data_IF_211419060568
#
_entry.id   IF_211419060568
#
_cell.length_a   1.000
_cell.length_b   1.000
_cell.length_c   1.000
_cell.angle_alpha   90.00
_cell.angle_beta   90.00
_cell.angle_gamma   90.00
#
_symmetry.space_group_name_H-M   'P 1'
#
loop_
_entity.id
_entity.type
_entity.pdbx_description
1 polymer ?
#
# COMPACT_ATOMS: atom_id res chain seq x y z
N UNK A 1 -17.48 -3.97 0.28
CA UNK A 1 -15.80 -5.34 0.52
C UNK A 1 -16.61 -6.80 -0.63
N UNK A 2 -17.62 -7.38 0.04
CA UNK A 2 -17.48 -8.76 -0.60
C UNK A 2 -17.47 -8.47 -2.38
N UNK A 3 -18.15 -7.49 -3.09
CA UNK A 3 -18.58 -7.72 -4.66
C UNK A 3 -17.42 -7.50 -5.32
N UNK A 4 -16.26 -6.11 -4.52
CA UNK A 4 -14.76 -6.42 -5.45
C UNK A 4 -13.78 -7.99 -4.74
N UNK A 5 -14.20 -8.65 -3.79
CA UNK A 5 -13.35 -9.75 -3.26
C UNK A 5 -14.31 -10.69 -4.21
N UNK A 6 -15.51 -11.01 -4.99
CA UNK A 6 -16.01 -11.83 -5.20
C UNK A 6 -15.66 -12.33 -7.13
N UNK A 7 -15.14 -11.39 -7.99
CA UNK A 7 -15.36 -10.69 -9.23
C UNK A 7 -14.28 -10.99 -10.06
N UNK A 8 -13.43 -10.73 -9.45
CA UNK A 8 -11.84 -10.65 -10.50
C UNK A 8 -10.41 -10.36 -9.71
N UNK A 9 -9.51 -10.96 -10.02
CA UNK A 9 -8.68 -10.39 -9.54
C UNK A 9 -7.98 -8.89 -9.43
N UNK A 10 -8.56 -8.26 -10.56
CA UNK A 10 -8.89 -7.18 -11.01
C UNK A 10 -9.72 -6.17 -9.93
N UNK A 11 -10.59 -6.52 -9.94
CA UNK A 11 -11.82 -5.86 -8.51
C UNK A 11 -11.12 -6.19 -7.48
N UNK A 12 -10.21 -7.29 -7.08
CA UNK A 12 -9.74 -6.91 -5.85
C UNK A 12 -9.06 -6.38 -5.89
N UNK A 13 -7.67 -6.09 -6.81
CA UNK A 13 -6.67 -5.12 -6.68
C UNK A 13 -7.29 -3.79 -6.71
N UNK A 14 -8.12 -3.36 -6.91
CA UNK A 14 -9.12 -1.90 -7.01
C UNK A 14 -9.56 -1.79 -5.47
N UNK A 15 -9.68 -2.80 -5.16
CA UNK A 15 -10.72 -2.55 -3.70
C UNK A 15 -9.80 -2.11 -2.52
N UNK A 16 -8.58 -2.91 -2.44
CA UNK A 16 -7.82 -2.88 -1.86
C UNK A 16 -6.70 -1.30 -2.16
N UNK A 17 -6.45 -1.45 -3.37
CA UNK A 17 -6.24 -0.03 -3.37
C UNK A 17 -6.77 0.94 -3.19
N UNK A 18 -7.79 1.39 -3.10
CA UNK A 18 -9.11 2.49 -2.41
C UNK A 18 -8.90 2.28 -0.86
N UNK A 19 -8.67 1.23 -0.66
CA UNK A 19 -8.84 1.00 1.04
C UNK A 19 -7.29 0.99 1.71
N UNK A 20 -6.53 0.91 0.47
CA UNK A 20 -5.08 1.70 0.96
C UNK A 20 -5.41 2.88 1.34
N UNK A 21 -5.41 3.99 -0.07
CA UNK A 21 -5.50 4.84 -0.20
C UNK A 21 -6.63 5.71 1.58
N UNK A 22 -7.53 5.43 1.64
CA UNK A 22 -8.37 5.60 2.35
C UNK A 22 -7.70 5.59 4.26
N UNK A 23 -7.05 4.33 3.97
CA UNK A 23 -6.42 3.87 5.54
C UNK A 23 -4.98 5.04 5.78
N UNK A 24 -4.62 5.64 4.33
CA UNK A 24 -3.15 6.41 4.98
C UNK A 24 -3.67 7.70 5.16
N UNK A 25 -4.64 7.83 4.69
CA UNK A 25 -5.07 9.60 4.40
C UNK A 25 -5.93 9.78 5.78
N UNK A 26 -6.86 8.77 6.34
CA UNK A 26 -6.78 8.92 7.92
C UNK A 26 -5.57 8.91 9.02
N UNK A 27 -4.51 7.87 8.46
CA UNK A 27 -3.48 7.77 9.50
C UNK A 27 -2.52 9.45 9.24
N UNK A 28 -2.78 9.87 8.34
CA UNK A 28 -2.02 11.03 8.44
C UNK A 28 -2.97 12.26 8.81
N UNK A 29 -4.16 12.15 8.91
CA UNK A 29 -5.10 13.00 9.54
C UNK A 29 -5.35 13.06 11.39
N UNK A 30 -4.68 11.59 11.66
CA UNK A 30 -4.66 11.90 12.73
C UNK A 30 -3.32 11.75 13.51
N UNK A 31 -1.94 11.18 12.44
CA UNK A 31 -1.00 11.84 13.12
C UNK A 31 -0.75 12.85 13.53
N UNK A 32 -1.23 13.80 12.31
CA UNK A 32 -1.27 15.19 12.64
C UNK A 32 -1.98 15.71 13.94
N UNK A 33 -2.69 15.34 14.51
CA UNK A 33 -3.38 15.69 15.86
C UNK A 33 -2.52 14.84 16.71
N UNK A 34 -1.54 13.96 16.94
CA UNK A 34 -1.16 13.14 17.97
C UNK A 34 0.34 13.75 18.14
N UNK A 35 0.91 13.97 16.84
CA UNK A 35 2.39 14.80 16.85
C UNK A 35 2.45 15.98 16.33
N UNK A 36 2.84 16.81 17.21
CA UNK A 36 2.83 18.32 16.64
C UNK A 36 4.20 18.68 15.78
N UNK A 37 4.92 17.65 16.13
CA UNK A 37 6.13 17.39 14.68
C UNK A 37 5.69 17.24 13.69
N UNK A 38 4.87 16.16 13.50
CA UNK A 38 4.45 15.71 12.18
C UNK A 38 3.44 16.86 11.90
N UNK A 39 3.16 18.17 12.06
CA UNK A 39 1.41 18.70 11.73
C UNK A 39 2.55 20.16 11.09
N UNK A 40 3.94 20.08 11.29
CA UNK A 40 4.73 21.20 10.46
C UNK A 40 5.52 20.52 9.44
N UNK A 41 4.87 19.25 8.74
CA UNK A 41 5.27 18.35 7.41
C UNK A 41 5.00 19.55 6.32
N UNK A 42 5.97 19.16 4.90
CA UNK A 42 5.79 19.41 4.25
C UNK A 42 4.54 18.76 3.30
N UNK A 43 3.96 19.78 2.06
CA UNK A 43 2.59 19.14 1.99
C UNK A 43 3.69 18.15 0.48
N UNK A 44 4.97 17.79 0.02
CA UNK A 44 5.32 17.14 -0.28
C UNK A 44 5.37 15.64 -0.13
N UNK A 45 5.47 15.85 1.78
CA UNK A 45 6.29 14.57 2.01
C UNK A 45 4.29 13.60 2.22
N UNK A 46 3.21 14.49 2.45
CA UNK A 46 1.78 14.23 3.16
C UNK A 46 1.75 13.58 1.41
N UNK A 47 2.03 14.14 0.01
CA UNK A 47 1.17 13.31 -0.91
C UNK A 47 2.51 12.43 -1.08
N UNK A 48 3.79 12.20 -0.88
CA UNK A 48 4.89 11.62 -1.18
C UNK A 48 4.23 10.06 -0.28
N UNK A 49 3.99 9.98 1.05
CA UNK A 49 3.67 8.91 1.54
C UNK A 49 2.49 8.53 0.99
N UNK A 50 1.76 8.61 0.49
CA UNK A 50 0.38 8.55 -0.54
C UNK A 50 1.14 7.66 -1.15
N UNK A 51 2.01 8.31 -1.43
CA UNK A 51 2.29 7.55 -3.04
C UNK A 51 3.38 6.54 -2.91
N UNK A 52 4.16 6.38 -2.22
CA UNK A 52 5.05 5.35 -1.58
C UNK A 52 4.12 4.31 -0.83
N UNK A 53 2.93 4.40 -0.28
CA UNK A 53 2.36 3.77 0.53
C UNK A 53 1.68 2.47 -0.60
N UNK A 54 1.18 3.77 -1.51
CA UNK A 54 0.32 3.06 -2.58
C UNK A 54 1.31 1.97 -3.19
N UNK A 55 2.28 2.34 -4.03
CA UNK A 55 3.46 1.47 -4.39
C UNK A 55 3.92 0.74 -3.37
N UNK A 56 4.46 0.87 -2.36
CA UNK A 56 4.71 -0.17 -1.70
C UNK A 56 3.56 -1.81 -1.73
N UNK A 57 3.03 -1.29 -1.55
CA UNK A 57 1.43 -2.62 -2.09
C UNK A 57 1.46 -3.28 -3.35
N UNK A 58 1.40 -2.29 -4.34
CA UNK A 58 1.56 -2.49 -5.58
C UNK A 58 2.77 -3.61 -5.70
N UNK A 59 4.10 -3.06 -5.11
CA UNK A 59 5.13 -3.70 -5.44
C UNK A 59 5.75 -5.46 -4.76
N UNK A 60 4.97 -5.88 -3.52
CA UNK A 60 4.35 -6.64 -2.63
C UNK A 60 3.72 -7.27 -3.01
N UNK A 61 2.70 -7.20 -4.07
CA UNK A 61 1.64 -7.77 -4.97
C UNK A 61 2.23 -9.14 -5.80
N UNK A 62 1.47 -10.08 -5.60
CA UNK A 62 2.30 -11.52 -6.08
C UNK A 62 2.20 -11.04 -8.13
N UNK A 63 3.04 -12.28 -8.59
CA UNK A 63 3.05 -11.91 -9.95
C UNK A 63 1.83 -12.27 -10.83
N UNK A 64 0.98 -12.79 -9.96
CA UNK A 64 -0.47 -13.23 -10.78
C UNK A 64 -0.78 -12.00 -11.89
N UNK A 65 -0.76 -10.64 -11.37
CA UNK A 65 -1.09 -9.97 -11.83
C UNK A 65 -0.14 -9.72 -13.08
N UNK A 66 -0.72 -9.96 -14.43
CA UNK A 66 -0.19 -9.58 -15.59
C UNK A 66 -0.38 -8.12 -16.33
N UNK A 67 -0.01 -7.28 -17.11
CA UNK A 67 -0.38 -6.15 -17.79
C UNK A 67 0.93 -6.48 -18.89
N UNK A 68 0.37 -6.61 -20.42
CA UNK A 68 1.30 -7.11 -20.69
C UNK A 68 2.04 -7.95 -21.31
N UNK A 69 1.93 -8.89 -20.87
CA UNK A 69 2.79 -10.14 -20.60
C UNK A 69 4.02 -10.17 -19.17
N UNK A 70 4.00 -8.70 -18.40
CA UNK A 70 5.26 -8.44 -17.64
C UNK A 70 4.12 -8.41 -16.20
N UNK A 71 4.89 -8.48 -14.92
CA UNK A 71 4.42 -8.67 -13.43
C UNK A 71 4.12 -7.04 -13.12
N UNK A 72 2.92 -6.64 -12.95
CA UNK A 72 2.51 -5.37 -12.16
C UNK A 72 3.71 -4.80 -11.01
N UNK A 73 4.06 -6.07 -10.34
CA UNK A 73 4.72 -6.29 -9.53
C UNK A 73 6.27 -5.49 -9.67
N UNK A 74 6.65 -5.92 -10.48
CA UNK A 74 7.64 -5.26 -11.25
C UNK A 74 7.89 -3.89 -11.26
N UNK A 75 7.32 -3.36 -12.42
CA UNK A 75 6.93 -1.75 -12.06
C UNK A 75 6.76 -0.96 -10.62
N UNK A 76 5.79 -1.52 -10.00
CA UNK A 76 5.78 -1.33 -8.99
C UNK A 76 6.93 -0.81 -7.87
N UNK A 77 7.85 -2.28 -8.00
CA UNK A 77 9.20 -2.25 -7.18
C UNK A 77 9.91 -0.80 -8.11
N UNK A 78 9.91 -1.07 -8.96
CA UNK A 78 10.98 -0.06 -9.70
C UNK A 78 10.50 1.66 -9.58
N UNK A 79 9.08 2.13 -9.54
CA UNK A 79 8.47 2.99 -8.76
C UNK A 79 8.72 3.49 -7.68
N UNK A 80 8.45 2.42 -7.11
CA UNK A 80 8.86 2.80 -5.50
C UNK A 80 10.02 3.70 -4.88
N UNK A 81 11.12 2.25 -5.78
CA UNK A 81 12.70 3.52 -5.39
C UNK A 81 12.39 4.72 -6.43
N UNK A 82 12.20 4.96 -7.23
CA UNK A 82 12.56 5.94 -7.83
C UNK A 82 11.70 7.52 -7.16
N UNK A 83 10.70 6.85 -6.43
CA UNK A 83 9.46 7.82 -5.79
C UNK A 83 10.02 8.42 -4.45
N UNK A 84 10.40 7.23 -3.62
CA UNK A 84 11.10 7.02 -2.37
C UNK A 84 12.49 7.83 -2.64
N UNK A 85 13.18 7.84 -3.63
CA UNK A 85 14.44 8.78 -4.25
C UNK A 85 14.20 10.22 -4.01
N UNK A 86 13.18 10.23 -4.93
CA UNK A 86 12.52 11.91 -5.16
C UNK A 86 11.93 12.41 -4.14
N UNK A 87 11.14 11.94 -3.12
CA UNK A 87 10.77 12.48 -1.99
C UNK A 87 12.43 12.67 -1.08
N UNK A 88 12.66 11.98 -1.19
CA UNK A 88 14.12 12.27 -0.10
C UNK A 88 15.06 13.89 -0.71
N UNK A 89 15.57 13.73 -1.92
CA UNK A 89 15.68 14.35 -2.71
C UNK A 89 15.35 16.22 -2.53
N UNK A 90 13.73 15.90 -2.86
CA UNK A 90 12.91 17.12 -2.58
C UNK A 90 13.18 17.52 -1.02
N UNK A 91 13.04 16.36 -0.36
CA UNK A 91 13.46 17.17 0.87
C UNK A 91 14.49 17.64 1.67
N UNK A 92 15.81 17.25 1.01
CA UNK A 92 17.67 17.68 1.22
C UNK A 92 17.01 19.04 0.35
N UNK A 93 17.10 19.34 -0.24
CA UNK A 93 16.77 20.43 -1.21
C UNK A 93 16.04 21.43 -0.41
N UNK A 94 14.86 21.03 0.21
CA UNK A 94 13.83 22.15 0.69
C UNK A 94 14.31 22.29 2.51
N UNK A 95 15.61 21.33 3.15
CA UNK A 95 16.22 21.55 3.92
C UNK A 95 15.10 21.10 5.38
N UNK A 96 14.07 20.53 4.68
CA UNK A 96 13.23 20.46 6.00
C UNK A 96 13.04 18.94 6.37
N UNK A 97 14.19 18.57 6.88
CA UNK A 97 14.36 17.61 6.97
C UNK A 97 14.07 17.28 8.77
N UNK A 98 13.00 16.43 8.87
CA UNK A 98 12.80 16.29 10.07
C UNK A 98 12.35 14.95 10.88
N UNK A 99 13.33 13.64 11.18
CA UNK A 99 13.74 13.10 10.96
C UNK A 99 13.05 12.31 11.78
N UNK A 100 12.10 12.95 12.77
CA UNK A 100 10.59 12.13 13.70
C UNK A 100 10.06 12.34 12.49
N UNK A 101 9.26 13.14 11.88
CA UNK A 101 8.43 12.98 11.00
C UNK A 101 8.60 12.18 9.49
N UNK A 102 9.71 11.72 9.60
CA UNK A 102 10.08 10.75 8.62
C UNK A 102 9.49 8.93 9.12
N UNK A 103 10.49 9.01 10.44
CA UNK A 103 10.28 7.64 10.88
C UNK A 103 8.77 7.39 11.31
N UNK A 104 8.37 8.31 12.01
CA UNK A 104 6.97 7.80 12.07
C UNK A 104 5.80 7.85 10.66
N UNK A 105 6.04 8.66 9.60
CA UNK A 105 5.57 8.09 8.49
C UNK A 105 5.93 6.61 7.91
N UNK A 106 7.14 6.43 8.51
CA UNK A 106 7.90 5.18 7.66
C UNK A 106 7.13 3.93 8.55
N UNK A 107 6.63 4.07 9.81
CA UNK A 107 5.93 2.88 10.96
C UNK A 107 4.68 2.79 10.27
N UNK A 108 3.74 3.87 10.11
CA UNK A 108 2.48 3.88 9.61
C UNK A 108 2.29 2.89 8.42
N UNK A 109 3.14 3.69 7.32
CA UNK A 109 4.20 2.92 5.68
C UNK A 109 3.45 1.41 5.82
N UNK A 110 4.37 1.10 6.90
CA UNK A 110 4.89 -0.72 6.92
C UNK A 110 3.57 -0.94 7.41
N UNK A 111 2.93 -0.85 8.92
CA UNK A 111 1.72 -1.27 9.25
C UNK A 111 0.55 -1.46 8.64
N UNK A 112 0.53 -0.50 7.48
CA UNK A 112 -0.87 -0.23 6.72
C UNK A 112 -0.75 -0.72 5.43
N UNK A 113 0.37 -0.69 5.27
CA UNK A 113 0.93 -1.16 3.58
C UNK A 113 1.14 -2.56 3.73
N UNK A 114 1.90 -3.73 4.48
CA UNK A 114 1.82 -4.42 4.44
C UNK A 114 1.14 -5.04 4.89
N UNK A 115 0.49 -4.88 6.26
CA UNK A 115 -0.83 -5.71 5.94
C UNK A 115 -1.63 -6.23 4.87
N UNK A 116 -2.21 -4.78 3.80
CA UNK A 116 -2.81 -5.25 3.02
C UNK A 116 -2.00 -5.91 1.61
N UNK A 117 -0.88 -5.75 1.23
CA UNK A 117 -0.34 -6.50 0.43
C UNK A 117 -0.04 -7.76 0.81
N UNK A 118 -0.20 -8.13 2.48
CA UNK A 118 -0.37 -9.82 2.83
C UNK A 118 -1.45 -10.44 2.11
N UNK A 119 -3.07 -9.48 2.17
CA UNK A 119 -4.25 -10.24 1.32
C UNK A 119 -3.94 -10.25 0.06
N UNK A 120 -3.13 -9.81 -0.79
CA UNK A 120 -2.86 -10.30 -1.95
C UNK A 120 -1.95 -11.60 -2.39
N UNK A 121 -1.06 -11.30 -1.35
CA UNK A 121 -0.50 -12.81 -1.49
C UNK A 121 -1.47 -14.08 -0.86
N UNK A 122 -1.63 -13.76 -0.08
CA UNK A 122 -3.01 -15.06 0.35
C UNK A 122 -3.93 -15.35 -0.69
N UNK A 123 -4.27 -14.43 -1.35
CA UNK A 123 -5.09 -14.90 -2.34
C UNK A 123 -4.43 -15.45 -3.64
N UNK A 124 -3.33 -15.15 -4.06
CA UNK A 124 -2.32 -15.58 -5.13
C UNK A 124 -2.06 -17.41 -4.88
N UNK A 125 -1.90 -17.89 -3.67
CA UNK A 125 -1.67 -18.85 -2.78
C UNK A 125 -2.48 -19.77 -3.34
N UNK A 126 -3.84 -19.48 -2.84
CA UNK A 126 -5.10 -20.25 -2.91
C UNK A 126 -5.67 -19.87 -4.10
N UNK A 127 -5.60 -19.04 -5.45
CA UNK A 127 -5.46 -19.36 -6.32
C UNK A 127 -5.08 -20.40 -7.30
N UNK A 128 -3.69 -21.17 -6.75
CA UNK A 128 -3.10 -22.13 -7.02
C UNK A 128 -2.99 -23.71 -6.73
N UNK A 129 -4.39 -23.50 -5.45
CA UNK A 129 -4.85 -24.83 -5.15
C UNK A 129 -5.72 -25.53 -6.08
N UNK A 130 -5.28 -26.88 -4.98
CA UNK A 130 -5.54 -28.32 -5.79
C UNK A 130 -7.37 -28.67 -6.11
N UNK A 131 -8.28 -27.46 -5.54
CA UNK A 131 -9.37 -27.67 -5.03
C UNK A 131 -10.23 -26.36 -6.14
N UNK A 132 -9.38 -26.03 -6.83
CA UNK A 132 -9.90 -24.72 -8.01
C UNK A 132 -9.52 -23.35 -7.42
N UNK A 133 -10.10 -22.38 -8.18
CA UNK A 133 -9.85 -21.27 -7.44
C UNK A 133 -10.68 -20.50 -6.74
N UNK A 134 -10.16 -21.05 -5.47
CA UNK A 134 -10.84 -20.45 -4.17
C UNK A 134 -9.90 -19.26 -3.47
N UNK A 135 -8.94 -18.86 -4.21
CA UNK A 135 -8.26 -17.30 -4.06
C UNK A 135 -9.73 -16.31 -3.37
N UNK A 136 -10.72 -16.47 -2.74
CA UNK A 136 -11.49 -15.70 -2.44
C UNK A 136 -12.02 -15.95 -0.96
N UNK A 137 -11.45 -17.26 -0.69
CA UNK A 137 -11.88 -17.93 0.48
C UNK A 137 -11.28 -17.56 1.90
N UNK A 138 -10.14 -17.39 1.74
CA UNK A 138 -9.34 -16.78 3.03
C UNK A 138 -9.52 -15.50 3.65
N UNK A 139 -9.21 -14.33 2.28
CA UNK A 139 -9.65 -13.07 2.48
C UNK A 139 -11.08 -12.13 2.78
N UNK A 140 -11.77 -13.88 2.81
CA UNK A 140 -13.36 -13.61 3.36
C UNK A 140 -13.94 -14.12 4.33
N UNK A 141 -12.89 -15.07 4.54
CA UNK A 141 -13.25 -15.82 6.28
C UNK A 141 -12.43 -14.72 7.52
N UNK A 142 -11.60 -14.09 6.89
CA UNK A 142 -10.39 -13.16 7.69
C UNK A 142 -11.60 -11.85 7.78
N UNK A 143 -11.91 -11.07 6.89
CA UNK A 143 -12.82 -10.24 7.09
C UNK A 143 -13.56 -10.44 7.85
N UNK A 144 -14.20 -11.40 7.83
CA UNK A 144 -16.03 -11.66 8.33
C UNK A 144 -15.26 -12.19 9.72
N UNK A 145 -14.29 -12.46 10.31
CA UNK A 145 -13.87 -12.63 11.28
C UNK A 145 -13.86 -11.76 12.34
N UNK A 146 -13.38 -10.11 11.74
CA UNK A 146 -13.02 -9.35 12.63
C UNK A 146 -13.85 -8.15 13.10
#
# INVERSE_FOLDING_TARGET
MLGGIMYNQWSFFILFTVIQIGCLYEFQKLMTSIEPAYANISRVHKWGTLIIGTLFMIGLSPATLKIGGYSIAYYGRFALLGVIALVLIIELVTRQFNFKAVTTSAVGLIYISMGLSLFFQLRSIMAESIFGDLGFAFPLLLIVSI
#
